data_IF_652565630023
#
_entry.id   IF_652565630023
#
_cell.length_a   1.000
_cell.length_b   1.000
_cell.length_c   1.000
_cell.angle_alpha   90.00
_cell.angle_beta   90.00
_cell.angle_gamma   90.00
#
_symmetry.space_group_name_H-M   'P 1'
#
loop_
_entity.id
_entity.type
_entity.pdbx_description
1 polymer ?
#
# COMPACT_ATOMS: atom_id res chain seq x y z
N UNK A 1 4.78 -2.15 -17.13
CA UNK A 1 3.27 -2.81 -16.47
C UNK A 1 3.95 -3.36 -15.16
N UNK A 2 4.50 -4.73 -15.17
CA UNK A 2 4.25 -5.55 -13.48
C UNK A 2 5.80 -5.10 -13.25
N UNK A 3 6.93 -4.74 -13.55
CA UNK A 3 8.12 -4.15 -12.77
C UNK A 3 7.90 -2.71 -12.00
N UNK A 4 7.03 -2.36 -13.16
CA UNK A 4 6.93 -0.81 -12.69
C UNK A 4 6.16 -0.49 -10.99
N UNK A 5 5.24 -1.01 -11.88
CA UNK A 5 3.62 -1.23 -10.09
C UNK A 5 4.59 -1.88 -9.36
N UNK A 6 4.66 -3.20 -8.90
CA UNK A 6 5.66 -3.25 -7.82
C UNK A 6 6.73 -2.49 -7.42
N UNK A 7 7.82 -1.74 -8.14
CA UNK A 7 8.21 -0.96 -7.27
C UNK A 7 7.56 0.20 -6.73
N UNK A 8 6.93 0.92 -7.26
CA UNK A 8 5.88 1.76 -6.84
C UNK A 8 5.05 1.31 -5.42
N UNK A 9 4.55 0.06 -5.69
CA UNK A 9 3.79 -0.49 -4.40
C UNK A 9 4.37 -0.72 -3.44
N UNK A 10 5.92 -0.81 -3.22
CA UNK A 10 7.01 -1.05 -2.04
C UNK A 10 6.89 0.33 -1.32
N UNK A 11 7.04 1.40 -2.59
CA UNK A 11 7.01 2.71 -1.48
C UNK A 11 5.76 3.10 -0.60
N UNK A 12 5.22 2.92 -1.42
CA UNK A 12 3.27 3.22 -1.11
C UNK A 12 2.86 2.36 0.29
N UNK A 13 3.19 1.17 -0.20
CA UNK A 13 3.47 0.20 1.13
C UNK A 13 3.99 0.56 2.30
N UNK A 14 5.24 0.70 2.51
CA UNK A 14 6.08 1.37 3.63
C UNK A 14 5.32 2.68 4.22
N UNK A 15 5.19 3.73 3.31
CA UNK A 15 4.76 4.76 3.63
C UNK A 15 3.58 4.66 4.34
N UNK A 16 2.53 3.70 4.01
CA UNK A 16 1.05 3.61 4.76
C UNK A 16 1.33 3.02 5.88
N UNK A 17 2.65 2.28 5.95
CA UNK A 17 2.46 0.87 7.37
C UNK A 17 2.93 2.08 8.47
N UNK A 18 4.25 3.48 7.86
CA UNK A 18 4.59 4.12 8.69
C UNK A 18 3.51 5.09 9.34
N UNK A 19 2.22 5.94 8.03
CA UNK A 19 1.18 6.63 8.64
C UNK A 19 0.47 5.88 9.33
N UNK A 20 0.44 4.90 9.22
CA UNK A 20 -0.96 4.07 9.62
C UNK A 20 -0.44 3.54 11.26
N UNK A 21 0.61 2.69 11.52
CA UNK A 21 1.00 2.15 12.52
C UNK A 21 2.04 2.87 13.45
N UNK A 22 2.88 3.30 13.09
CA UNK A 22 4.24 3.89 13.55
C UNK A 22 4.03 5.17 13.87
N UNK A 23 3.27 6.29 13.19
CA UNK A 23 3.06 7.01 13.82
C UNK A 23 1.89 7.47 14.58
N UNK A 24 0.62 6.49 15.15
CA UNK A 24 -0.17 6.78 15.54
C UNK A 24 0.28 6.04 17.10
N UNK A 25 1.17 5.21 16.84
CA UNK A 25 1.93 4.41 18.43
C UNK A 25 2.91 5.05 18.71
N UNK A 26 3.28 6.25 17.85
CA UNK A 26 4.30 7.54 18.50
C UNK A 26 3.55 8.61 19.60
N UNK A 27 2.81 8.98 18.59
CA UNK A 27 1.29 10.29 19.27
C UNK A 27 0.66 9.95 20.44
N UNK A 28 0.14 8.16 20.47
CA UNK A 28 -0.75 7.84 21.35
C UNK A 28 -0.79 6.42 21.74
N UNK A 29 0.59 6.56 21.93
CA UNK A 29 1.23 5.31 22.60
C UNK A 29 0.28 4.13 23.54
N UNK A 30 -0.30 4.72 24.33
CA UNK A 30 -1.15 4.34 25.76
C UNK A 30 -2.58 3.49 24.82
N UNK A 31 -2.60 4.27 23.78
CA UNK A 31 -3.97 4.02 23.52
C UNK A 31 -3.65 2.86 22.75
N UNK A 32 -3.14 2.72 21.45
CA UNK A 32 -2.75 1.98 19.95
C UNK A 32 -2.00 0.06 21.06
N UNK A 33 -1.44 0.92 21.89
CA UNK A 33 -0.18 -0.39 22.33
C UNK A 33 -2.04 -1.84 23.41
N UNK A 34 -2.84 -0.72 23.96
CA UNK A 34 -4.01 -1.18 24.27
C UNK A 34 -5.22 -1.73 23.76
N UNK A 35 -5.69 -1.11 22.57
CA UNK A 35 -6.29 -1.58 21.10
C UNK A 35 -5.66 -2.43 20.32
N UNK A 36 -4.63 -2.37 19.98
CA UNK A 36 -4.23 -3.26 19.15
C UNK A 36 -3.18 -4.82 19.22
N UNK A 37 -3.25 -5.79 17.87
CA UNK A 37 -2.30 -6.50 19.23
C UNK A 37 -0.53 -6.14 18.80
N UNK A 38 0.14 -6.95 19.21
CA UNK A 38 1.77 -6.90 19.01
C UNK A 38 1.89 -5.76 17.28
N UNK A 39 2.87 -5.24 17.89
CA UNK A 39 3.14 -4.14 16.43
C UNK A 39 3.72 -4.76 15.45
N UNK A 40 4.19 -6.10 15.62
CA UNK A 40 5.21 -6.65 14.24
C UNK A 40 3.80 -7.47 13.39
N UNK A 41 2.98 -8.20 14.23
CA UNK A 41 1.90 -8.62 13.73
C UNK A 41 1.11 -7.37 12.81
N UNK A 42 0.90 -6.34 13.28
CA UNK A 42 0.03 -5.59 13.05
C UNK A 42 0.66 -5.06 12.10
N UNK A 43 1.95 -4.57 11.86
CA UNK A 43 2.71 -4.28 10.94
C UNK A 43 3.03 -4.85 9.41
N UNK A 44 3.03 -6.25 9.94
CA UNK A 44 3.26 -7.33 9.10
C UNK A 44 1.95 -7.39 7.71
N UNK A 45 0.52 -7.26 9.05
CA UNK A 45 -0.28 -7.66 8.11
C UNK A 45 -0.71 -6.41 7.27
N UNK A 46 -0.50 -5.36 8.15
CA UNK A 46 -0.80 -3.92 7.40
C UNK A 46 0.42 -3.47 6.09
N UNK A 47 1.30 -4.23 6.41
CA UNK A 47 2.38 -3.99 4.90
C UNK A 47 1.78 -4.97 3.98
N UNK A 48 1.36 -6.27 4.11
CA UNK A 48 0.99 -7.00 3.13
C UNK A 48 -0.31 -6.65 2.63
N UNK A 49 -1.34 -6.29 3.70
CA UNK A 49 -2.52 -5.97 2.57
C UNK A 49 -2.48 -4.67 1.72
N UNK A 50 -1.58 -3.70 2.02
CA UNK A 50 -1.06 -2.42 2.03
C UNK A 50 -0.94 -2.75 0.46
N UNK A 51 0.40 -3.50 0.39
CA UNK A 51 0.45 -4.05 -0.83
C UNK A 51 0.05 -4.36 -1.75
N UNK A 52 -0.73 -5.39 -1.48
CA UNK A 52 -1.77 -6.51 -2.60
C UNK A 52 -2.67 -4.99 -3.05
N UNK A 53 -3.33 -3.85 -2.46
CA UNK A 53 -4.50 -3.11 -2.92
C UNK A 53 -3.50 -2.02 -3.65
N UNK A 54 -2.40 -1.50 -3.26
CA UNK A 54 -1.56 -0.46 -3.84
C UNK A 54 -0.74 -1.39 -5.76
N UNK A 55 -0.82 -2.42 -5.57
CA UNK A 55 -0.18 -3.49 -6.79
C UNK A 55 -1.58 -3.27 -7.46
N UNK A 56 -2.88 -3.87 -6.96
CA UNK A 56 -4.32 -3.96 -7.87
C UNK A 56 -4.55 -2.52 -8.19
N UNK A 57 -4.34 -1.50 -7.53
CA UNK A 57 -4.65 -0.36 -8.49
C UNK A 57 -3.66 -0.15 -9.10
N UNK A 58 -2.25 -0.15 -9.18
CA UNK A 58 -1.27 0.35 -10.23
C UNK A 58 -1.60 -0.56 -11.34
N UNK A 59 -1.73 -1.59 -11.51
CA UNK A 59 -2.20 -3.04 -12.62
C UNK A 59 -3.49 -2.32 -13.08
N UNK A 60 -4.12 -1.76 -12.55
CA UNK A 60 -6.05 -1.61 -13.08
C UNK A 60 -5.36 0.06 -14.02
N UNK A 61 -4.46 0.67 -13.26
CA UNK A 61 -3.91 2.24 -14.00
C UNK A 61 -3.18 2.14 -15.47
N UNK A 62 -2.67 0.75 -14.71
CA UNK A 62 -1.81 0.57 -16.40
C UNK A 62 -2.30 -0.38 -17.40
N UNK A 63 -3.12 -1.03 -17.14
CA UNK A 63 -4.35 -1.55 -17.80
C UNK A 63 -5.20 -0.52 -18.30
N UNK A 64 -5.80 0.06 -17.86
CA UNK A 64 -6.50 1.43 -18.32
C UNK A 64 -5.71 2.45 -19.42
N UNK A 65 -4.37 2.37 -19.28
CA UNK A 65 -3.41 3.48 -20.12
C UNK A 65 -3.33 2.65 -21.33
N UNK A 66 -3.38 1.22 -21.33
CA UNK A 66 -2.91 0.88 -22.27
C UNK A 66 -4.34 0.64 -23.69
N UNK A 67 -5.21 0.19 -22.84
CA UNK A 67 -6.74 0.53 -23.37
C UNK A 67 -6.99 1.62 -23.92
N UNK A 68 -7.07 2.94 -23.64
CA UNK A 68 -6.95 3.89 -23.74
C UNK A 68 -5.64 4.45 -25.17
N UNK A 69 -4.61 4.45 -24.89
CA UNK A 69 -3.66 4.26 -26.02
C UNK A 69 -3.95 3.66 -27.14
N UNK A 70 -4.61 2.73 -27.24
CA UNK A 70 -5.01 1.34 -28.61
C UNK A 70 -6.32 1.91 -29.16
N UNK A 71 -7.52 2.69 -28.84
CA UNK A 71 -8.38 3.89 -29.01
C UNK A 71 -7.96 4.72 -29.22
N UNK A 72 -6.96 5.60 -28.86
CA UNK A 72 -6.65 6.79 -30.03
C UNK A 72 -5.95 6.29 -31.06
N UNK A 73 -5.54 5.20 -31.80
CA UNK A 73 -4.37 4.79 -32.50
C UNK A 73 -5.85 4.65 -33.65
N UNK A 74 -6.59 4.61 -33.88
CA UNK A 74 -7.95 4.35 -34.84
C UNK A 74 -8.45 5.72 -35.35
#
# INVERSE_FOLDING_TARGET
MVKKALKSAIGVSIGVTIGSIILPRILFSKLYNNTYPPILEQTLIYLVISYIVCFLISFLIEWLKIKIKKADKF
#
